data_IF_892622205442
#
_entry.id   IF_892622205442
#
_cell.length_a   1.000
_cell.length_b   1.000
_cell.length_c   1.000
_cell.angle_alpha   90.00
_cell.angle_beta   90.00
_cell.angle_gamma   90.00
#
_symmetry.space_group_name_H-M   'P 1'
#
loop_
_entity.id
_entity.type
_entity.pdbx_description
1 polymer ?
#
# COMPACT_ATOMS: atom_id res chain seq x y z
N UNK A 1 -9.79 5.28 -9.79
CA UNK A 1 -9.77 5.59 -8.65
C UNK A 1 -9.87 6.93 -8.27
N UNK A 2 -10.46 8.09 -7.98
CA UNK A 2 -10.45 9.42 -7.86
C UNK A 2 -10.86 9.67 -6.02
N UNK A 3 -9.84 9.40 -5.31
CA UNK A 3 -9.89 9.67 -4.28
C UNK A 3 -10.68 11.41 -4.01
N UNK A 4 -12.00 11.43 -2.84
CA UNK A 4 -12.17 12.85 -2.69
C UNK A 4 -11.07 14.14 -1.82
N UNK A 5 -11.26 15.21 -1.39
CA UNK A 5 -10.74 16.01 -0.53
C UNK A 5 -11.28 14.98 0.74
N UNK A 6 -9.95 14.94 1.55
CA UNK A 6 -10.93 14.72 2.98
C UNK A 6 -10.68 16.06 3.44
N UNK A 7 -11.85 16.34 3.91
CA UNK A 7 -11.95 17.67 4.99
C UNK A 7 -11.52 17.72 6.41
N UNK A 8 -10.86 18.64 6.96
CA UNK A 8 -9.78 18.99 7.98
C UNK A 8 -8.28 18.60 8.17
N UNK A 9 -7.83 17.54 6.59
CA UNK A 9 -6.73 17.53 6.44
C UNK A 9 -6.07 18.23 5.01
N UNK A 10 -4.73 18.76 5.84
CA UNK A 10 -3.75 18.98 5.30
C UNK A 10 -2.57 17.85 3.85
N UNK A 11 -2.79 17.87 2.95
CA UNK A 11 -1.85 16.78 2.10
C UNK A 11 -0.60 17.59 2.19
N UNK A 12 0.84 17.26 2.78
CA UNK A 12 1.82 17.34 2.56
C UNK A 12 2.50 16.77 1.91
N UNK A 13 2.25 15.65 0.67
CA UNK A 13 1.90 15.02 -0.08
C UNK A 13 1.50 13.95 -0.72
N UNK A 14 1.35 13.94 -2.21
CA UNK A 14 0.62 13.22 -3.16
C UNK A 14 1.77 12.66 -3.76
N UNK A 15 1.69 11.05 -3.74
CA UNK A 15 2.49 10.17 -4.97
C UNK A 15 1.43 9.25 -5.82
N UNK A 16 2.08 9.00 -7.28
CA UNK A 16 1.10 8.66 -7.96
C UNK A 16 2.21 8.19 -9.02
N UNK A 17 2.13 5.89 -9.33
CA UNK A 17 2.34 5.52 -10.12
C UNK A 17 1.58 4.72 -10.81
N UNK A 18 1.23 5.31 -12.04
CA UNK A 18 0.20 4.95 -12.94
C UNK A 18 0.08 5.38 -14.73
N UNK A 19 1.21 4.89 -15.53
CA UNK A 19 2.01 3.74 -15.44
C UNK A 19 3.48 3.70 -14.36
N UNK A 20 3.28 2.59 -13.89
CA UNK A 20 5.20 2.40 -12.95
C UNK A 20 6.08 2.53 -13.94
N UNK A 21 7.12 3.14 -13.90
CA UNK A 21 8.35 3.28 -14.31
C UNK A 21 8.85 1.74 -14.43
N UNK A 22 9.65 1.69 -15.24
CA UNK A 22 9.84 -0.02 -16.09
C UNK A 22 11.24 -0.33 -14.48
N UNK A 23 11.97 0.48 -14.14
CA UNK A 23 12.76 0.00 -13.45
C UNK A 23 12.11 -0.12 -11.68
N UNK A 24 11.15 0.62 -11.29
CA UNK A 24 10.54 0.63 -10.25
C UNK A 24 10.67 -0.48 -9.25
N UNK A 25 11.16 -1.72 -9.38
CA UNK A 25 11.66 -2.64 -8.65
C UNK A 25 12.86 -2.35 -7.63
N UNK A 26 13.74 -2.05 -9.11
CA UNK A 26 15.11 -2.16 -9.04
C UNK A 26 15.59 -0.67 -8.16
N UNK A 27 14.79 0.49 -8.25
CA UNK A 27 14.59 2.03 -7.39
C UNK A 27 13.76 1.55 -5.86
N UNK A 28 12.53 0.81 -5.83
CA UNK A 28 12.73 0.10 -4.62
C UNK A 28 13.48 -0.47 -4.12
N UNK A 29 14.22 -1.45 -4.33
CA UNK A 29 15.46 -1.95 -3.53
C UNK A 29 16.46 -0.99 -3.27
N UNK A 30 16.84 0.18 -4.34
CA UNK A 30 17.64 1.00 -3.96
C UNK A 30 17.53 1.97 -2.70
N UNK A 31 16.06 2.21 -2.43
CA UNK A 31 15.47 3.06 -1.37
C UNK A 31 15.58 2.55 -0.38
N UNK A 32 15.45 0.63 -0.20
CA UNK A 32 15.25 0.38 1.10
C UNK A 32 16.48 -0.88 1.45
N UNK A 33 17.40 -0.49 0.50
CA UNK A 33 18.67 -1.16 1.31
C UNK A 33 18.68 -2.57 0.34
N UNK A 34 17.46 -3.22 0.14
CA UNK A 34 17.49 -4.48 0.09
C UNK A 34 16.56 -4.87 -0.94
N UNK A 35 16.63 -5.98 -1.65
CA UNK A 35 15.16 -6.48 -2.31
C UNK A 35 14.59 -7.00 -1.77
N UNK A 36 13.54 -6.69 -1.99
CA UNK A 36 11.70 -7.67 -1.48
C UNK A 36 12.13 -9.02 -1.76
N UNK A 37 11.87 -10.07 -0.73
CA UNK A 37 11.36 -11.35 -1.21
C UNK A 37 10.54 -12.51 -0.06
N UNK A 38 9.88 -12.65 -1.45
CA UNK A 38 8.67 -13.85 -1.30
C UNK A 38 7.27 -12.85 -0.15
N UNK A 39 7.46 -11.49 -0.43
CA UNK A 39 6.11 -10.85 -0.56
C UNK A 39 5.18 -10.32 -1.62
N UNK A 40 5.51 -10.72 -2.47
CA UNK A 40 4.37 -10.44 -3.92
C UNK A 40 4.27 -9.42 -4.54
N UNK A 41 3.98 -9.10 -5.58
CA UNK A 41 3.78 -8.14 -6.35
C UNK A 41 2.88 -6.81 -5.60
N UNK A 42 1.95 -7.65 -5.34
CA UNK A 42 0.63 -6.25 -4.11
C UNK A 42 1.83 -5.38 -3.46
N UNK A 43 2.55 -6.51 -2.50
CA UNK A 43 3.32 -6.13 -1.34
C UNK A 43 4.05 -4.56 -1.74
N UNK A 44 5.04 -5.38 -2.95
CA UNK A 44 5.97 -4.67 -3.63
C UNK A 44 5.31 -3.11 -3.85
N UNK A 45 4.12 -3.27 -4.53
CA UNK A 45 3.83 -1.87 -5.09
C UNK A 45 3.35 -1.08 -3.94
N UNK A 46 3.03 -1.71 -3.03
CA UNK A 46 2.61 -0.67 -1.78
C UNK A 46 3.39 -0.13 -1.20
N UNK A 47 4.92 -1.06 -0.57
CA UNK A 47 6.57 -0.46 -0.53
C UNK A 47 6.79 0.47 -1.10
N UNK A 48 6.81 0.42 -2.27
CA UNK A 48 7.24 1.34 -3.75
C UNK A 48 6.54 2.74 -2.91
N UNK A 49 5.04 2.91 -3.34
CA UNK A 49 4.44 4.10 -3.79
C UNK A 49 4.44 4.55 -2.31
N UNK A 50 4.49 3.74 -0.71
CA UNK A 50 4.26 4.60 0.67
C UNK A 50 5.69 4.95 0.19
N UNK A 51 6.65 4.61 0.41
CA UNK A 51 8.50 5.04 0.27
C UNK A 51 8.57 6.29 -0.38
N UNK A 52 7.88 6.61 -1.65
CA UNK A 52 7.90 7.43 -2.38
C UNK A 52 6.93 8.71 -2.11
N UNK A 53 6.11 7.97 -1.42
CA UNK A 53 5.41 9.37 -0.82
C UNK A 53 5.78 10.25 0.58
N UNK A 54 6.36 9.26 1.53
CA UNK A 54 7.05 9.47 2.57
C UNK A 54 8.77 10.79 2.20
N UNK A 55 9.03 10.20 1.11
CA UNK A 55 10.39 11.03 0.90
C UNK A 55 9.73 12.24 -0.35
N UNK A 56 8.88 12.18 -0.99
CA UNK A 56 8.40 13.44 -1.50
C UNK A 56 7.63 13.86 0.03
N UNK A 57 7.47 13.63 0.75
CA UNK A 57 6.97 14.72 1.96
C UNK A 57 7.78 15.16 2.83
N UNK A 58 9.56 15.29 2.57
CA UNK A 58 10.29 15.50 3.13
C UNK A 58 10.71 14.33 4.18
N UNK A 59 9.56 13.42 4.86
CA UNK A 59 10.61 12.74 6.03
C UNK A 59 11.18 11.30 5.22
N UNK A 60 11.82 11.12 6.51
CA UNK A 60 12.98 10.49 6.16
C UNK A 60 12.54 8.99 6.70
N UNK A 61 11.22 8.88 8.14
CA UNK A 61 10.40 8.04 8.27
C UNK A 61 8.91 8.23 8.60
N UNK A 62 8.02 7.85 8.54
CA UNK A 62 6.41 7.87 8.65
C UNK A 62 6.70 8.24 10.55
N UNK A 63 6.12 9.60 11.04
CA UNK A 63 6.09 9.53 12.29
C UNK A 63 5.71 8.51 13.66
N UNK A 64 6.04 7.97 14.41
CA UNK A 64 5.46 6.95 15.42
C UNK A 64 4.12 6.92 15.84
N UNK A 65 3.13 8.01 15.60
CA UNK A 65 2.07 8.25 15.74
C UNK A 65 0.81 8.78 14.78
N UNK A 66 1.69 8.30 13.61
CA UNK A 66 0.85 8.65 12.00
C UNK A 66 0.11 7.07 12.25
N UNK A 67 -0.69 7.09 11.35
CA UNK A 67 -1.50 5.93 11.04
C UNK A 67 -1.31 5.23 9.62
N UNK A 68 -1.52 4.38 9.20
CA UNK A 68 -1.18 3.32 7.84
C UNK A 68 -2.46 3.05 7.86
N UNK A 69 -3.09 3.33 6.48
CA UNK A 69 -4.42 2.96 5.69
C UNK A 69 -3.96 2.61 4.31
N UNK A 70 -4.65 1.07 4.03
CA UNK A 70 -3.91 0.64 2.66
C UNK A 70 -5.52 0.45 1.73
N UNK A 71 -5.95 0.77 1.16
CA UNK A 71 -6.92 0.12 -0.01
C UNK A 71 -6.76 -0.25 -0.96
N UNK A 72 -7.44 -0.77 -1.31
CA UNK A 72 -7.80 -1.85 -2.97
C UNK A 72 -8.86 -1.87 -3.03
N UNK A 73 -9.28 -1.98 -4.07
CA UNK A 73 -10.89 -3.04 -4.75
C UNK A 73 -10.70 -4.00 -4.77
N UNK A 74 -9.37 -4.99 -4.99
CA UNK A 74 -9.44 -6.55 -5.17
C UNK A 74 -7.94 -6.97 -4.23
N UNK A 75 -7.54 -6.09 -3.87
CA UNK A 75 -6.58 -7.09 -3.05
C UNK A 75 -5.71 -7.35 -4.00
N UNK A 76 -4.56 -8.62 -3.10
CA UNK A 76 -3.68 -9.46 -3.93
C UNK A 76 -4.27 -10.02 -4.51
N UNK A 77 -4.71 -10.06 -5.76
CA UNK A 77 -5.39 -10.51 -6.62
C UNK A 77 -4.94 -11.80 -7.21
N UNK A 78 -3.17 -11.04 -7.76
CA UNK A 78 -2.29 -12.31 -8.36
C UNK A 78 -2.41 -13.20 -7.28
N UNK A 79 -1.85 -13.52 -6.30
CA UNK A 79 -1.44 -14.26 -5.09
C UNK A 79 -2.72 -15.05 -4.64
N UNK A 80 -3.86 -14.16 -4.51
CA UNK A 80 -5.37 -14.81 -3.88
C UNK A 80 -5.68 -16.23 -5.33
N UNK A 81 -5.18 -15.54 -6.59
CA UNK A 81 -5.89 -16.88 -7.85
C UNK A 81 -4.79 -17.88 -7.45
N UNK A 82 -3.37 -17.61 -7.98
CA UNK A 82 -2.64 -18.71 -7.79
C UNK A 82 -3.12 -19.49 -7.05
N UNK A 83 -3.17 -19.02 -5.69
CA UNK A 83 -3.26 -20.03 -4.48
C UNK A 83 -4.49 -20.98 -5.07
N UNK A 84 -5.60 -20.05 -5.02
CA UNK A 84 -7.34 -21.05 -5.44
C UNK A 84 -6.22 -22.26 -7.01
N UNK A 85 -5.56 -21.82 -7.86
CA UNK A 85 -4.90 -22.74 -8.80
C UNK A 85 -4.26 -23.91 -8.10
N UNK A 86 -3.26 -23.73 -6.96
CA UNK A 86 -2.76 -24.64 -6.18
C UNK A 86 -3.62 -25.70 -5.57
N UNK A 87 -4.36 -25.51 -4.57
CA UNK A 87 -6.03 -25.90 -4.27
C UNK A 87 -6.06 -27.14 -5.02
N UNK A 88 -6.72 -26.56 -6.27
CA UNK A 88 -7.34 -27.34 -6.91
C UNK A 88 -6.11 -28.30 -7.56
N UNK A 89 -5.01 -27.90 -8.20
CA UNK A 89 -4.22 -28.97 -8.13
C UNK A 89 -3.43 -29.73 -7.05
N UNK A 90 -4.13 -29.67 -5.75
CA UNK A 90 -3.70 -30.54 -4.75
C UNK A 90 -2.22 -30.74 -4.18
N UNK A 91 -1.80 -28.46 -4.64
CA UNK A 91 -0.64 -28.47 -4.05
C UNK A 91 -0.16 -27.84 -2.88
N UNK A 92 0.61 -27.51 -1.86
CA UNK A 92 0.78 -26.63 -0.85
C UNK A 92 1.06 -25.14 -1.57
N UNK A 93 0.43 -24.55 -0.54
CA UNK A 93 0.17 -22.68 -0.88
C UNK A 93 1.09 -22.25 0.24
N UNK A 94 2.37 -22.65 0.72
CA UNK A 94 2.69 -21.64 2.19
C UNK A 94 3.41 -20.02 1.43
N UNK A 95 3.56 -19.93 0.81
CA UNK A 95 4.15 -18.48 0.19
C UNK A 95 2.96 -17.76 -0.67
N UNK A 96 1.99 -18.76 -1.68
CA UNK A 96 0.96 -18.05 -1.83
C UNK A 96 0.00 -17.03 -0.99
N UNK A 97 -0.33 -18.49 0.25
CA UNK A 97 -1.41 -17.95 0.96
C UNK A 97 -0.85 -16.25 1.93
N UNK A 98 0.52 -16.58 2.25
CA UNK A 98 1.07 -15.47 3.05
C UNK A 98 1.57 -14.56 2.02
N UNK A 99 1.51 -14.33 0.39
CA UNK A 99 1.52 -13.20 -0.27
C UNK A 99 -0.04 -12.51 -0.15
N UNK A 100 -0.78 -13.41 -0.31
CA UNK A 100 -2.37 -12.74 -0.39
C UNK A 100 -2.96 -12.11 1.06
N UNK A 101 -2.08 -12.32 1.94
CA UNK A 101 -2.48 -11.11 3.70
C UNK A 101 -2.14 -10.54 3.17
N UNK A 102 -3.13 -9.17 3.49
CA UNK A 102 -3.01 -7.51 3.92
C UNK A 102 -2.00 -7.59 5.26
N UNK A 103 -2.03 -8.22 5.84
CA UNK A 103 -1.24 -8.58 7.11
C UNK A 103 0.42 -8.57 6.56
N UNK A 104 0.74 -9.33 5.70
CA UNK A 104 2.08 -9.17 5.35
C UNK A 104 2.26 -7.89 4.70
N UNK A 105 1.29 -7.44 3.63
CA UNK A 105 1.67 -6.55 2.96
C UNK A 105 2.11 -4.86 4.19
N UNK A 106 1.05 -4.76 5.33
CA UNK A 106 1.42 -3.60 6.46
C UNK A 106 2.40 -3.87 7.19
N UNK A 107 2.76 -5.46 7.01
CA UNK A 107 4.14 -5.54 7.74
C UNK A 107 5.14 -4.80 6.81
N UNK A 108 5.22 -5.75 5.91
CA UNK A 108 6.61 -4.97 5.11
C UNK A 108 6.60 -3.54 5.03
N UNK A 109 5.13 -3.17 4.83
CA UNK A 109 5.12 -1.27 4.38
C UNK A 109 6.10 -0.88 6.11
N UNK A 110 5.61 -1.06 7.06
CA UNK A 110 6.12 -0.65 8.37
C UNK A 110 7.40 -0.91 8.48
N UNK A 111 7.72 -2.26 7.71
CA UNK A 111 9.24 -2.68 7.95
C UNK A 111 10.28 -1.57 6.55
N UNK A 112 9.77 -1.07 5.90
CA UNK A 112 9.90 0.00 5.05
C UNK A 112 10.00 1.44 5.25
N UNK A 113 9.41 1.44 5.64
CA UNK A 113 8.93 2.59 6.55
C UNK A 113 10.16 3.42 7.48
N UNK A 114 10.13 2.57 8.50
CA UNK A 114 11.30 2.14 9.87
C UNK A 114 10.21 2.78 10.58
N UNK A 115 9.12 2.00 10.49
CA UNK A 115 7.58 2.33 11.39
C UNK A 115 6.72 1.37 11.70
N UNK A 116 6.53 1.81 12.74
CA UNK A 116 5.36 1.00 14.10
C UNK A 116 4.38 1.65 14.60
N UNK A 117 3.60 0.93 14.49
CA UNK A 117 2.14 1.67 14.82
C UNK A 117 0.68 1.09 14.16
N UNK A 118 -0.29 2.00 14.39
CA UNK A 118 -1.62 1.10 13.63
C UNK A 118 -1.13 1.50 12.56
N UNK A 119 -2.12 0.13 11.61
CA UNK A 119 -2.52 0.22 10.06
C UNK A 119 -3.52 -0.81 10.10
N UNK A 120 -3.87 -0.62 9.56
CA UNK A 120 -5.60 -1.35 8.68
C UNK A 120 -5.14 -1.44 6.88
N UNK A 121 -6.00 -2.34 6.73
CA UNK A 121 -6.80 -2.44 4.74
C UNK A 121 -7.80 -3.02 5.03
N UNK A 122 -8.12 -1.95 4.00
CA UNK A 122 -9.83 -2.09 3.77
C UNK A 122 -9.55 -2.60 2.43
N UNK A 123 -10.56 -3.30 1.82
CA UNK A 123 -11.13 -3.66 0.68
C UNK A 123 -12.48 -2.52 0.27
N UNK A 124 -11.89 -1.64 -0.84
CA UNK A 124 -13.18 -0.50 -1.15
C UNK A 124 -13.98 -0.61 -2.53
N UNK A 125 -14.70 -0.65 -2.33
CA UNK A 125 -15.54 -0.72 -4.16
C UNK A 125 -15.84 0.92 -4.63
N UNK A 126 -16.33 1.45 -3.48
CA UNK A 126 -16.81 2.99 -3.37
C UNK A 126 -15.58 3.68 -2.84
N UNK A 127 -14.96 4.63 -3.74
CA UNK A 127 -14.04 5.73 -3.46
C UNK A 127 -14.44 7.42 -2.76
N UNK A 128 -15.70 7.23 -2.55
CA UNK A 128 -16.61 8.60 -1.70
C UNK A 128 -16.24 8.14 -0.56
N UNK A 129 -16.40 7.02 0.38
CA UNK A 129 -16.26 6.64 1.59
C UNK A 129 -15.06 6.33 2.50
N UNK A 130 -13.99 6.04 1.49
CA UNK A 130 -12.21 5.95 1.83
C UNK A 130 -11.78 7.21 2.91
N UNK A 131 -11.95 7.93 2.22
CA UNK A 131 -11.52 9.12 3.21
C UNK A 131 -12.31 9.47 4.56
N UNK A 132 -13.30 9.09 4.61
CA UNK A 132 -13.75 8.92 6.13
C UNK A 132 -13.79 7.99 6.44
N UNK A 133 -13.49 6.72 5.73
CA UNK A 133 -12.75 5.43 7.05
C UNK A 133 -11.09 5.58 7.20
N UNK A 134 -10.88 5.93 6.50
CA UNK A 134 -9.37 6.17 6.56
C UNK A 134 -9.04 7.00 7.67
N UNK A 135 -10.20 8.34 7.93
CA UNK A 135 -9.46 9.14 8.75
C UNK A 135 -9.99 8.82 10.25
N UNK A 136 -10.90 7.28 10.29
CA UNK A 136 -10.92 7.08 11.67
C UNK A 136 -10.15 7.17 12.45
N UNK A 137 -10.00 8.03 13.67
CA UNK A 137 -9.05 6.98 14.57
C UNK A 137 -7.69 8.06 14.46
N UNK A 138 -7.60 8.86 13.12
CA UNK A 138 -6.83 9.23 13.35
C UNK A 138 -5.72 10.15 14.26
N UNK A 139 -4.97 10.04 14.57
CA UNK A 139 -3.93 10.79 15.81
C UNK A 139 -3.35 12.07 14.89
N UNK A 140 -2.81 12.95 15.69
CA UNK A 140 -2.18 14.33 15.42
C UNK A 140 -0.98 14.44 14.35
N UNK A 141 -0.20 12.81 14.53
CA UNK A 141 0.27 13.08 13.90
C UNK A 141 0.23 12.42 12.24
N UNK A 142 -0.75 12.11 12.33
CA UNK A 142 -1.47 12.50 10.46
C UNK A 142 -1.83 11.12 10.16
N UNK A 143 -1.67 10.94 9.07
CA UNK A 143 -2.52 9.55 8.13
C UNK A 143 -1.23 9.39 7.00
N UNK A 144 -1.24 8.36 6.74
CA UNK A 144 -0.21 7.53 5.60
C UNK A 144 -1.38 6.92 4.29
N UNK A 145 -2.08 7.35 3.81
CA UNK A 145 -3.10 6.86 3.41
C UNK A 145 -3.11 6.04 1.68
N UNK A 146 -2.98 4.62 1.39
CA UNK A 146 -2.63 4.30 0.23
C UNK A 146 -3.88 3.49 -0.28
N UNK A 147 -3.45 3.84 -1.89
CA UNK A 147 -4.14 3.27 -3.04
C UNK A 147 -3.33 2.02 -4.09
N UNK A 148 -3.54 0.89 -3.42
CA UNK A 148 -2.74 -0.33 -3.98
C UNK A 148 -3.45 -1.95 -4.87
N UNK A 149 -3.32 -1.43 -6.62
CA UNK A 149 -3.88 -2.26 -7.47
C UNK A 149 -2.55 -2.86 -8.32
N UNK A 150 -2.90 -4.54 -8.24
CA UNK A 150 -2.63 -5.36 -9.29
C UNK A 150 -2.99 -4.62 -10.45
N UNK A 151 -1.94 -5.23 -11.50
CA UNK A 151 -3.03 -5.55 -13.30
C UNK A 151 -3.91 -6.53 -12.59
N UNK A 152 -4.84 -5.67 -13.75
CA UNK A 152 -6.10 -6.96 -13.82
C UNK A 152 -7.00 -6.19 -14.95
N UNK A 153 -7.36 -7.25 -16.01
CA UNK A 153 -8.05 -7.00 -17.16
C UNK A 153 -7.20 -5.97 -18.17
N UNK A 154 -6.69 -6.04 -18.05
CA UNK A 154 -5.75 -4.99 -19.09
C UNK A 154 -5.35 -3.38 -18.20
N UNK A 155 -6.09 -3.12 -17.28
CA UNK A 155 -6.00 -2.30 -16.16
C UNK A 155 -4.29 -2.14 -15.61
N UNK A 156 -3.46 -1.16 -15.66
CA UNK A 156 -1.85 -1.08 -15.63
C UNK A 156 -2.10 -1.32 -14.11
N UNK A 157 -0.89 -1.88 -13.37
CA UNK A 157 -0.56 -1.60 -12.09
C UNK A 157 -1.06 -0.32 -11.51
N UNK A 158 -1.13 -0.33 -10.29
CA UNK A 158 -1.57 1.42 -9.73
C UNK A 158 -0.87 1.46 -8.03
N UNK A 159 0.00 2.07 -7.98
CA UNK A 159 0.27 2.47 -6.38
C UNK A 159 -0.12 4.52 -6.27
N UNK A 160 -0.53 4.56 -5.25
CA UNK A 160 -0.70 6.10 -5.04
C UNK A 160 -1.76 6.34 -3.74
N UNK A 161 -0.64 7.27 -3.37
CA UNK A 161 -0.01 7.67 -1.67
C UNK A 161 -0.41 9.16 -1.31
N UNK A 162 -1.20 8.99 -0.11
CA UNK A 162 -1.58 10.38 0.49
C UNK A 162 -0.87 10.49 1.91
N UNK A 163 -0.04 11.61 2.08
CA UNK A 163 0.47 11.82 3.58
C UNK A 163 -0.04 13.28 3.78
N UNK A 164 -0.86 12.69 4.89
CA UNK A 164 -1.89 13.77 5.50
C UNK A 164 -1.45 14.18 6.96
N UNK A 165 -1.78 15.44 7.31
CA UNK A 165 -1.70 15.87 8.64
C UNK A 165 -3.07 16.54 8.85
N UNK A 166 -3.40 16.69 10.27
CA UNK A 166 -4.49 17.68 10.68
C UNK A 166 -4.20 19.30 10.00
N UNK A 167 -5.15 19.58 9.80
CA UNK A 167 -5.20 21.23 9.30
C UNK A 167 -5.29 22.35 10.37
#
# INVERSE_FOLDING_TARGET
MNVPVIHGWRTLAHFVAQPLPEDWRDDLARRIGRRPRRVGVWTELAMYGARCCIEAAGESALPAGARVRVASRRGAWGATHAGLAQLDAGLPMPFTFMQSQPALMLAEVGRCLDWQGDASFMLCRDPQRLPAIAALGAAPAGLLLGLVEEEHNGEPPRTEWWRLTPA
#
